data_IF_610411788547
#
_entry.id   IF_610411788547
#
_cell.length_a   1.000
_cell.length_b   1.000
_cell.length_c   1.000
_cell.angle_alpha   90.00
_cell.angle_beta   90.00
_cell.angle_gamma   90.00
#
_symmetry.space_group_name_H-M   'P 1'
#
loop_
_entity.id
_entity.type
_entity.pdbx_description
1 polymer ?
#
# COMPACT_ATOMS: atom_id res chain seq x y z
N UNK A 1 2.71 10.01 3.19
CA UNK A 1 3.45 9.49 3.68
C UNK A 1 3.12 8.03 4.30
N UNK A 2 3.93 6.76 4.26
CA UNK A 2 3.68 5.31 4.58
C UNK A 2 3.12 5.53 6.05
N UNK A 3 2.04 4.83 6.04
CA UNK A 3 1.52 4.02 7.42
C UNK A 3 0.85 2.73 7.34
N UNK A 4 0.94 2.31 8.84
CA UNK A 4 0.76 0.95 9.17
C UNK A 4 -0.72 0.71 8.27
N UNK A 5 -0.57 -0.43 7.79
CA UNK A 5 -1.50 -1.34 6.52
C UNK A 5 -1.24 -1.23 5.30
N UNK A 6 -0.39 0.06 5.08
CA UNK A 6 0.31 -0.35 3.30
C UNK A 6 0.65 -0.88 2.90
N UNK A 7 0.35 -1.28 1.67
CA UNK A 7 1.41 -2.33 1.23
C UNK A 7 2.45 -1.46 0.02
N UNK A 8 3.82 -2.47 0.39
CA UNK A 8 4.99 -1.45 -0.23
C UNK A 8 5.61 -2.55 -1.07
N UNK A 9 6.14 -2.22 -2.40
CA UNK A 9 7.14 -2.74 -3.29
C UNK A 9 8.37 -2.84 -2.77
N UNK A 10 9.34 -3.89 -1.48
CA UNK A 10 10.55 -3.75 -1.85
C UNK A 10 11.46 -4.12 -2.75
N UNK A 11 12.19 -3.22 -3.15
CA UNK A 11 13.43 -3.38 -3.75
C UNK A 11 14.46 -3.80 -3.88
N UNK A 12 15.44 -4.04 -3.98
CA UNK A 12 16.67 -5.15 -3.34
C UNK A 12 17.89 -5.36 -5.12
N UNK A 13 18.87 -4.10 -4.96
CA UNK A 13 19.46 -4.04 -5.59
C UNK A 13 19.15 -3.16 -7.14
N UNK A 14 18.02 -2.61 -6.92
CA UNK A 14 17.18 -1.93 -8.00
C UNK A 14 16.11 -2.84 -8.74
N UNK A 15 16.24 -4.05 -8.72
CA UNK A 15 14.89 -5.22 -8.89
C UNK A 15 14.32 -5.24 -8.21
N UNK A 16 12.50 -5.24 -8.61
CA UNK A 16 11.37 -5.39 -7.72
C UNK A 16 11.75 -6.89 -6.86
N UNK A 17 11.38 -6.89 -5.85
CA UNK A 17 11.97 -8.17 -5.00
C UNK A 17 10.65 -8.77 -4.33
N UNK A 18 9.54 -8.34 -3.34
CA UNK A 18 8.80 -8.56 -2.42
C UNK A 18 8.26 -7.52 -2.04
N UNK A 19 6.34 -7.74 -2.07
CA UNK A 19 5.23 -7.41 -1.40
C UNK A 19 5.70 -7.59 -0.03
N UNK A 20 5.41 -6.32 0.62
CA UNK A 20 5.59 -6.55 2.45
C UNK A 20 4.26 -5.30 2.60
N UNK A 21 3.87 -5.91 4.09
CA UNK A 21 2.85 -4.89 4.75
C UNK A 21 3.60 -3.96 5.63
N UNK A 22 3.12 -2.94 5.81
CA UNK A 22 3.86 -2.04 6.97
C UNK A 22 3.00 -2.63 8.30
N UNK A 23 3.48 -3.43 9.11
CA UNK A 23 2.47 -3.66 10.52
C UNK A 23 2.75 -2.44 11.52
N UNK A 24 4.02 -2.00 11.63
CA UNK A 24 4.00 -1.00 12.29
C UNK A 24 5.14 0.10 12.50
N UNK A 25 4.90 1.37 12.97
CA UNK A 25 6.33 2.41 12.91
C UNK A 25 6.17 2.48 14.34
N UNK A 26 7.18 2.79 14.92
CA UNK A 26 7.52 3.52 16.43
C UNK A 26 8.81 4.43 15.72
N UNK A 27 9.05 5.52 17.02
CA UNK A 27 10.37 5.89 17.27
C UNK A 27 11.16 5.00 17.66
N UNK A 28 12.74 5.16 17.12
CA UNK A 28 13.75 4.64 17.59
C UNK A 28 14.26 5.30 18.68
N UNK A 29 15.35 4.58 19.76
CA UNK A 29 16.09 5.63 20.28
C UNK A 29 16.75 6.77 19.75
N UNK A 30 17.30 6.61 18.36
CA UNK A 30 18.29 7.18 17.62
C UNK A 30 16.71 8.80 17.11
N UNK A 31 16.85 9.66 17.67
CA UNK A 31 15.81 10.83 16.69
C UNK A 31 16.10 10.58 15.29
N UNK A 32 14.88 11.07 14.88
CA UNK A 32 14.49 10.86 13.40
C UNK A 32 14.07 9.19 12.44
N UNK A 33 14.98 8.39 13.40
CA UNK A 33 14.68 7.16 12.90
C UNK A 33 13.66 6.56 13.81
N UNK A 34 12.91 5.10 12.78
CA UNK A 34 11.52 4.63 13.44
C UNK A 34 12.33 3.13 13.23
N UNK A 35 11.95 2.40 14.46
CA UNK A 35 11.35 0.55 14.08
C UNK A 35 10.37 0.46 13.58
N UNK A 36 10.36 0.09 11.99
CA UNK A 36 9.65 -0.57 11.30
C UNK A 36 9.07 -2.03 10.99
N UNK A 37 8.16 -2.53 11.57
CA UNK A 37 7.69 -3.93 11.38
C UNK A 37 7.58 -3.70 9.60
N UNK A 38 7.80 -5.20 9.22
CA UNK A 38 7.26 -5.48 7.76
C UNK A 38 7.14 -6.89 7.89
N UNK A 39 5.56 -6.95 7.48
CA UNK A 39 5.04 -8.48 6.91
C UNK A 39 5.49 -8.42 5.68
N UNK A 40 6.32 -9.28 5.02
CA UNK A 40 6.46 -9.93 3.49
C UNK A 40 6.00 -11.05 3.06
N UNK A 41 5.10 -10.36 2.10
CA UNK A 41 3.70 -11.81 1.66
C UNK A 41 4.46 -12.64 0.92
N UNK A 42 5.26 -13.29 1.59
CA UNK A 42 6.01 -14.85 1.00
C UNK A 42 4.99 -16.00 1.47
N UNK A 43 5.50 -17.29 1.14
CA UNK A 43 4.94 -19.03 1.67
C UNK A 43 5.94 -18.91 1.80
N UNK A 44 6.25 -19.20 3.75
CA UNK A 44 5.18 -18.87 4.83
C UNK A 44 5.97 -17.53 4.38
N UNK A 45 4.87 -16.41 4.96
CA UNK A 45 4.84 -15.12 5.52
C UNK A 45 6.03 -14.55 6.03
N UNK A 46 6.62 -13.84 5.97
CA UNK A 46 8.50 -13.81 7.26
C UNK A 46 7.99 -11.88 7.91
N UNK A 47 8.48 -11.90 9.32
CA UNK A 47 8.03 -10.41 10.11
C UNK A 47 9.77 -10.08 10.12
N UNK A 48 9.87 -9.18 9.50
CA UNK A 48 10.97 -8.32 10.12
C UNK A 48 11.01 -6.91 10.28
N UNK A 49 11.99 -6.26 10.95
CA UNK A 49 11.80 -4.91 11.62
C UNK A 49 13.26 -4.52 11.06
N UNK A 50 13.00 -3.33 10.52
CA UNK A 50 14.13 -2.76 10.17
C UNK A 50 13.90 -1.25 11.05
N UNK A 51 15.46 -0.67 11.01
CA UNK A 51 15.28 0.97 11.96
C UNK A 51 16.14 1.89 10.76
N UNK A 52 14.77 2.46 10.24
CA UNK A 52 14.45 3.20 9.04
C UNK A 52 14.48 5.09 9.60
N UNK A 53 15.11 5.62 8.51
CA UNK A 53 14.27 7.13 8.58
C UNK A 53 12.92 6.88 7.58
N UNK A 54 12.63 8.36 8.15
CA UNK A 54 11.26 8.89 7.44
C UNK A 54 11.32 8.89 5.87
N UNK A 55 12.63 9.39 5.33
CA UNK A 55 12.68 9.75 3.92
C UNK A 55 12.53 8.01 3.34
N UNK A 56 13.29 7.18 4.01
CA UNK A 56 13.38 6.20 3.61
C UNK A 56 11.98 5.10 3.31
N UNK A 57 11.28 5.20 4.20
CA UNK A 57 9.56 4.76 4.65
C UNK A 57 9.07 5.36 3.40
N UNK A 58 9.05 6.41 2.96
CA UNK A 58 8.47 7.12 1.81
C UNK A 58 9.39 7.36 0.79
N UNK A 59 10.14 5.84 0.41
CA UNK A 59 10.51 5.80 -0.91
C UNK A 59 11.71 5.79 -1.66
N UNK A 60 12.83 6.92 -0.59
CA UNK A 60 13.69 7.00 -0.75
C UNK A 60 14.82 5.57 -0.50
N UNK A 61 15.95 5.81 -1.38
CA UNK A 61 16.64 5.02 -1.57
C UNK A 61 17.56 4.62 -0.81
N UNK A 62 17.96 3.68 -0.12
CA UNK A 62 18.94 3.23 1.17
C UNK A 62 19.65 2.30 1.11
N UNK A 63 20.94 1.83 1.84
CA UNK A 63 21.36 0.89 1.78
C UNK A 63 21.50 -0.27 2.87
N UNK A 64 21.32 -1.36 2.84
CA UNK A 64 21.33 -2.52 4.11
C UNK A 64 22.31 -3.86 3.72
N UNK A 65 23.20 -3.67 4.16
CA UNK A 65 23.85 -4.57 4.55
C UNK A 65 24.97 -4.55 2.89
N UNK A 66 25.40 -3.41 2.11
CA UNK A 66 26.13 -3.00 1.25
C UNK A 66 25.08 -3.03 -0.33
N UNK A 67 23.58 -3.74 0.17
CA UNK A 67 22.91 -3.49 -1.59
C UNK A 67 22.25 -2.32 -1.08
N UNK A 68 21.70 -1.97 -2.16
CA UNK A 68 20.70 -0.89 -2.62
C UNK A 68 19.63 -1.02 -2.29
N UNK A 69 18.58 -0.53 -1.22
CA UNK A 69 17.57 -0.74 -1.11
C UNK A 69 16.09 0.47 -1.79
N UNK A 70 14.85 0.30 -1.80
CA UNK A 70 14.07 0.91 -1.80
C UNK A 70 12.67 0.65 -1.10
N UNK A 71 11.65 1.60 -0.31
CA UNK A 71 10.44 0.95 -0.61
C UNK A 71 9.23 1.36 -1.38
N UNK A 72 8.58 1.26 -2.34
CA UNK A 72 7.44 1.89 -3.17
C UNK A 72 6.32 1.88 -2.30
N UNK A 73 5.00 2.87 -2.62
CA UNK A 73 3.91 2.25 -1.95
C UNK A 73 3.21 1.76 -3.25
N UNK A 74 2.39 0.95 -2.85
CA UNK A 74 1.33 0.49 -3.66
C UNK A 74 0.02 0.96 -3.28
N UNK A 75 -0.37 1.71 -4.38
CA UNK A 75 -1.74 2.66 -3.87
C UNK A 75 -3.54 1.21 -3.53
N UNK A 76 -3.61 1.41 -2.66
CA UNK A 76 -5.05 1.22 -2.22
C UNK A 76 -5.89 1.08 -3.48
N UNK A 77 -6.23 -0.14 -4.18
CA UNK A 77 -7.73 0.10 -5.03
C UNK A 77 -8.94 0.22 -4.39
N UNK A 78 -9.55 1.74 -4.82
CA UNK A 78 -10.82 2.43 -4.45
C UNK A 78 -11.71 1.41 -5.23
N UNK A 79 -12.40 0.64 -4.77
CA UNK A 79 -13.81 0.07 -5.65
C UNK A 79 -15.09 1.18 -5.22
N UNK A 80 -15.21 2.10 -6.24
CA UNK A 80 -15.84 2.32 -6.56
C UNK A 80 -17.57 1.77 -6.61
N UNK A 81 -18.13 1.75 -5.67
CA UNK A 81 -19.42 1.07 -5.90
C UNK A 81 -20.53 2.03 -6.85
N UNK A 82 -20.19 0.69 -8.53
CA UNK A 82 -20.81 1.23 -8.71
C UNK A 82 -22.20 1.05 -8.94
N UNK A 83 -23.55 1.98 -7.90
CA UNK A 83 -24.42 1.99 -8.06
C UNK A 83 -25.22 2.57 -9.32
N UNK A 84 -24.81 2.20 -10.52
CA UNK A 84 -25.51 2.45 -12.26
C UNK A 84 -26.90 1.21 -11.86
N UNK A 85 -27.87 1.55 -10.90
CA UNK A 85 -29.34 1.13 -11.33
C UNK A 85 -29.64 2.04 -12.91
N UNK A 86 -29.49 1.18 -13.81
CA UNK A 86 -30.17 1.16 -15.42
C UNK A 86 -31.28 2.15 -15.12
N UNK A 87 -31.91 2.84 -15.28
CA UNK A 87 -32.89 3.58 -15.93
C UNK A 87 -33.21 3.35 -17.35
N UNK A 88 -34.16 2.64 -17.18
CA UNK A 88 -35.01 2.88 -18.85
C UNK A 88 -35.78 3.82 -18.71
N UNK A 89 -35.65 5.26 -19.50
CA UNK A 89 -36.40 6.07 -20.24
C UNK A 89 -37.71 5.89 -20.48
N UNK A 90 -38.80 6.63 -20.47
CA UNK A 90 -39.79 7.10 -20.69
C UNK A 90 -40.19 6.90 -22.19
N UNK A 91 -41.23 6.22 -22.35
CA UNK A 91 -42.54 6.19 -23.05
C UNK A 91 -44.27 6.63 -22.72
N UNK A 92 -44.36 7.43 -22.71
CA UNK A 92 -46.23 8.32 -23.22
C UNK A 92 -46.79 7.33 -24.29
N UNK A 93 -47.66 6.70 -24.11
CA UNK A 93 -49.05 6.44 -24.79
C UNK A 93 -49.89 5.77 -24.05
N UNK A 94 -51.11 6.37 -24.10
CA UNK A 94 -52.46 6.49 -24.04
C UNK A 94 -52.89 4.62 -23.99
N UNK A 95 -54.06 4.89 -22.69
CA UNK A 95 -55.80 4.06 -22.94
C UNK A 95 -55.98 4.12 -21.52
N UNK A 96 -56.41 4.84 -21.27
CA UNK A 96 -57.53 4.60 -19.96
C UNK A 96 -59.15 4.25 -20.39
N UNK A 97 -59.55 3.06 -20.16
CA UNK A 97 -61.00 3.19 -20.92
C UNK A 97 -61.61 2.82 -19.28
N UNK A 98 -62.58 3.51 -18.99
CA UNK A 98 -63.69 3.12 -18.17
C UNK A 98 -63.69 4.77 -16.99
#
# INVERSE_FOLDING_TARGET
MNLEGDIVLVYFKDDPGVYARIERIEPDIKKGWYQVTLMLLTIPYQVITWILREEYINGQGFTMGGNSMRLEKIERLSLEENNQDNAPEKSRRDKKPV
#
